data_IF_290356387266
#
_entry.id   IF_290356387266
#
_cell.length_a   1.000
_cell.length_b   1.000
_cell.length_c   1.000
_cell.angle_alpha   90.00
_cell.angle_beta   90.00
_cell.angle_gamma   90.00
#
_symmetry.space_group_name_H-M   'P 1'
#
loop_
_entity.id
_entity.type
_entity.pdbx_description
1 polymer ?
#
# COMPACT_ATOMS: atom_id res chain seq x y z
N UNK A 1 -4.55 -12.91 -13.33
CA UNK A 1 -4.03 -13.55 -11.67
C UNK A 1 -3.55 -11.74 -11.13
N UNK A 2 -3.08 -10.91 -11.43
CA UNK A 2 -2.71 -9.78 -10.72
C UNK A 2 -3.94 -8.87 -10.11
N UNK A 3 -5.35 -8.98 -10.46
CA UNK A 3 -6.54 -8.91 -9.68
C UNK A 3 -7.15 -9.01 -8.12
N UNK A 4 -6.01 -9.72 -7.60
CA UNK A 4 -6.22 -10.78 -6.66
C UNK A 4 -6.17 -9.80 -5.62
N UNK A 5 -5.40 -9.44 -5.09
CA UNK A 5 -4.83 -8.83 -4.21
C UNK A 5 -5.99 -7.50 -3.64
N UNK A 6 -6.03 -6.98 -4.90
CA UNK A 6 -7.51 -5.66 -4.94
C UNK A 6 -8.75 -6.52 -4.36
N UNK A 7 -9.18 -7.43 -5.22
CA UNK A 7 -10.69 -8.11 -4.46
C UNK A 7 -10.69 -8.81 -3.70
N UNK A 8 -9.52 -8.75 -3.07
CA UNK A 8 -9.65 -9.37 -1.67
C UNK A 8 -9.63 -8.67 -0.20
N UNK A 9 -8.54 -7.60 -0.64
CA UNK A 9 -8.76 -6.05 0.44
C UNK A 9 -9.66 -5.13 0.19
N UNK A 10 -9.94 -5.03 -1.19
CA UNK A 10 -10.91 -3.87 -1.17
C UNK A 10 -12.66 -4.23 -0.06
N UNK A 11 -12.72 -5.66 -0.40
CA UNK A 11 -13.90 -6.07 0.44
C UNK A 11 -13.53 -5.55 1.94
N UNK A 12 -12.72 -5.93 2.73
CA UNK A 12 -12.39 -5.36 4.15
C UNK A 12 -12.79 -3.89 4.14
N UNK A 13 -12.42 -2.86 2.89
CA UNK A 13 -12.35 -1.75 3.00
C UNK A 13 -13.76 -0.82 3.75
N UNK A 14 -14.98 -1.01 3.31
CA UNK A 14 -15.97 -0.22 4.05
C UNK A 14 -16.14 -0.60 5.30
N UNK A 15 -15.79 -1.96 6.05
CA UNK A 15 -15.90 -2.15 7.13
C UNK A 15 -14.44 -1.81 8.48
N UNK A 16 -13.96 -1.65 7.91
CA UNK A 16 -12.30 -1.75 8.11
C UNK A 16 -11.77 0.26 8.40
N UNK A 17 -11.48 0.48 9.61
CA UNK A 17 -10.76 1.76 9.82
C UNK A 17 -9.07 2.11 9.71
N UNK A 18 -8.93 0.68 9.18
CA UNK A 18 -7.42 0.55 9.06
C UNK A 18 -6.91 -0.88 8.30
N UNK A 19 -6.52 -0.85 7.85
CA UNK A 19 -5.78 -2.18 6.89
C UNK A 19 -3.97 -1.38 6.61
N UNK A 20 -3.49 -2.23 7.62
CA UNK A 20 -1.55 -2.45 7.44
C UNK A 20 -1.70 -4.22 6.60
N UNK A 21 -1.01 -3.56 5.27
CA UNK A 21 0.13 -4.63 4.39
C UNK A 21 1.48 -5.06 4.80
N UNK A 22 1.33 -6.41 4.95
CA UNK A 22 2.61 -6.52 5.42
C UNK A 22 3.36 -6.97 3.94
N UNK A 23 4.48 -6.61 3.65
CA UNK A 23 5.38 -6.72 2.33
C UNK A 23 6.39 -7.66 2.84
N UNK A 24 6.98 -8.32 3.77
CA UNK A 24 8.21 -9.05 4.62
C UNK A 24 8.39 -9.94 3.26
N UNK A 25 7.63 -10.88 2.91
CA UNK A 25 7.51 -11.82 1.64
C UNK A 25 7.37 -11.58 0.26
N UNK A 26 7.69 -10.21 0.00
CA UNK A 26 7.65 -9.52 -1.24
C UNK A 26 8.67 -9.08 -2.00
N UNK A 27 9.02 -10.21 -2.90
CA UNK A 27 10.62 -9.97 -3.34
C UNK A 27 11.00 -9.32 -4.88
N UNK A 28 9.57 -8.88 -5.22
CA UNK A 28 9.42 -8.43 -6.80
C UNK A 28 7.78 -7.52 -7.03
N UNK A 29 7.67 -6.59 -7.02
CA UNK A 29 6.73 -5.63 -7.49
C UNK A 29 6.69 -5.13 -8.98
N UNK A 30 6.05 -5.32 -10.02
CA UNK A 30 5.87 -4.93 -11.42
C UNK A 30 5.02 -3.19 -11.14
N UNK A 31 5.10 -2.98 -12.73
CA UNK A 31 3.94 -1.82 -12.80
C UNK A 31 2.39 -2.05 -12.17
N UNK A 32 2.73 -3.36 -12.21
CA UNK A 32 0.60 -4.06 -12.49
C UNK A 32 0.47 -4.25 -10.63
N UNK A 33 1.55 -4.36 -9.78
CA UNK A 33 1.60 -4.42 -8.56
C UNK A 33 1.33 -2.98 -7.86
N UNK A 34 2.16 -2.33 -8.40
CA UNK A 34 2.53 -0.46 -7.81
C UNK A 34 0.34 0.11 -8.08
N UNK A 35 -0.03 -0.14 -9.33
CA UNK A 35 -1.38 0.19 -9.50
C UNK A 35 -2.22 -0.43 -8.71
N UNK A 36 -2.07 -1.84 -8.48
CA UNK A 36 -3.17 -2.49 -7.58
C UNK A 36 -3.01 -1.96 -6.22
N UNK A 37 -1.83 -1.09 -5.73
CA UNK A 37 -1.59 -0.91 -4.61
C UNK A 37 -2.20 0.67 -4.42
N UNK A 38 -1.70 1.52 -5.59
CA UNK A 38 -2.63 2.57 -5.70
C UNK A 38 -4.22 3.07 -5.98
N UNK A 39 -4.67 1.78 -6.48
CA UNK A 39 -6.17 1.40 -6.37
C UNK A 39 -6.55 1.30 -5.13
N UNK A 40 -6.04 0.12 -4.48
CA UNK A 40 -6.33 0.28 -2.73
C UNK A 40 -6.23 1.12 -2.15
N UNK A 41 -5.36 2.16 -1.86
CA UNK A 41 -4.95 3.27 -1.59
C UNK A 41 -6.05 4.30 -1.55
N UNK A 42 -6.71 4.62 -2.98
CA UNK A 42 -7.60 5.67 -3.64
C UNK A 42 -9.23 5.03 -2.63
N UNK A 43 -8.96 3.68 -2.97
CA UNK A 43 -10.52 3.17 -2.39
C UNK A 43 -10.66 3.52 -1.13
N UNK A 44 -9.61 3.37 0.09
CA UNK A 44 -9.24 2.93 1.21
C UNK A 44 -9.74 4.67 1.92
N UNK A 45 -8.76 5.50 1.22
CA UNK A 45 -9.54 7.08 1.61
C UNK A 45 -10.89 7.19 1.01
N UNK A 46 -11.42 7.03 0.46
CA UNK A 46 -12.83 7.48 -0.03
C UNK A 46 -13.29 6.50 0.72
N UNK A 47 -13.42 5.99 1.93
CA UNK A 47 -14.13 5.08 2.59
C UNK A 47 -13.47 5.56 4.02
N UNK A 48 -13.01 6.71 4.47
CA UNK A 48 -12.45 6.63 5.40
C UNK A 48 -11.10 5.92 6.32
N UNK A 49 -10.79 4.75 5.49
CA UNK A 49 -10.08 3.96 5.88
C UNK A 49 -8.43 4.31 5.65
N UNK A 50 -7.92 4.22 6.70
CA UNK A 50 -6.06 4.53 6.53
C UNK A 50 -5.71 2.88 5.64
N UNK A 51 -4.46 3.17 4.52
CA UNK A 51 -3.84 1.94 4.01
C UNK A 51 -2.85 2.46 4.31
N UNK A 52 -1.47 1.31 5.02
CA UNK A 52 -0.42 1.27 5.62
C UNK A 52 0.64 -0.07 5.19
N UNK A 53 1.50 0.44 4.64
CA UNK A 53 2.55 -0.58 4.14
C UNK A 53 3.36 -0.78 5.59
N UNK A 54 4.06 -2.04 5.70
CA UNK A 54 4.96 -2.42 6.42
C UNK A 54 5.65 -3.39 6.19
N UNK A 55 7.18 -3.38 6.39
CA UNK A 55 8.13 -3.95 6.60
C UNK A 55 8.67 -4.11 4.66
N UNK A 56 8.69 -2.91 4.09
CA UNK A 56 9.11 -3.03 2.63
C UNK A 56 10.62 -3.20 2.36
N UNK A 57 11.17 -4.40 2.00
CA UNK A 57 12.09 -3.81 0.86
C UNK A 57 12.94 -3.03 0.48
N UNK A 58 13.77 -3.19 0.55
CA UNK A 58 14.85 -1.80 -0.18
C UNK A 58 14.54 -1.87 -1.60
N UNK A 59 14.31 -3.01 -2.45
CA UNK A 59 13.81 -2.87 -4.05
C UNK A 59 12.46 -2.28 -4.14
N UNK A 60 11.59 -2.66 -2.93
CA UNK A 60 10.01 -2.19 -3.03
C UNK A 60 10.46 -0.31 -2.95
N UNK A 61 10.94 0.11 -1.89
CA UNK A 61 11.17 1.09 -1.77
C UNK A 61 11.63 1.96 -2.75
N UNK A 62 12.62 1.43 -3.38
CA UNK A 62 13.77 2.14 -4.10
C UNK A 62 12.30 2.64 -5.36
N UNK A 63 11.33 1.78 -5.96
CA UNK A 63 10.35 2.12 -6.78
C UNK A 63 9.12 2.76 -6.18
N UNK A 64 9.02 2.82 -5.21
CA UNK A 64 7.87 3.94 -4.51
C UNK A 64 8.84 5.10 -4.55
N UNK A 65 10.07 5.09 -4.01
CA UNK A 65 10.63 6.75 -3.93
C UNK A 65 10.72 6.91 -5.36
N UNK A 66 11.23 5.86 -6.86
CA UNK A 66 10.69 6.93 -8.02
C UNK A 66 10.07 6.89 -8.75
N UNK A 67 8.99 6.60 -8.26
CA UNK A 67 7.71 6.71 -8.51
C UNK A 67 6.45 8.03 -8.20
N UNK A 68 7.41 8.73 -7.22
CA UNK A 68 7.28 9.85 -6.04
C UNK A 68 5.79 9.58 -5.30
N UNK A 69 5.10 8.25 -5.16
CA UNK A 69 4.24 7.52 -4.75
C UNK A 69 4.51 7.51 -3.62
N UNK A 70 5.99 7.29 -3.10
CA UNK A 70 6.16 7.09 -1.25
C UNK A 70 5.63 8.25 -0.70
N UNK A 71 5.46 9.56 -1.13
CA UNK A 71 4.57 11.07 -0.52
C UNK A 71 3.46 10.13 -0.07
N UNK A 72 2.88 9.57 -1.28
CA UNK A 72 1.08 9.62 -0.86
C UNK A 72 0.95 8.18 0.81
N UNK A 73 1.89 7.29 0.97
CA UNK A 73 2.07 5.95 2.12
C UNK A 73 3.01 7.52 3.10
N UNK A 74 4.02 8.03 2.75
CA UNK A 74 4.64 8.72 3.84
C UNK A 74 3.65 10.14 4.69
N UNK A 75 2.57 10.39 4.03
CA UNK A 75 2.01 11.19 4.52
C UNK A 75 1.20 10.87 6.03
N UNK A 76 1.11 9.25 6.40
CA UNK A 76 0.04 8.40 6.92
C UNK A 76 0.85 7.89 7.54
N UNK A 77 2.15 8.17 7.79
CA UNK A 77 3.08 7.50 8.62
C UNK A 77 3.86 8.25 9.88
N UNK A 78 3.58 9.38 9.50
CA UNK A 78 3.93 10.60 11.07
C UNK A 78 4.10 10.07 12.13
N UNK A 79 3.37 8.87 12.42
CA UNK A 79 3.47 8.35 14.00
C UNK A 79 4.17 6.87 13.64
N UNK A 80 5.54 6.01 12.71
CA UNK A 80 5.40 5.08 12.51
C UNK A 80 6.62 4.61 11.89
N UNK A 81 7.54 5.80 11.09
CA UNK A 81 8.92 5.55 10.41
C UNK A 81 9.82 5.83 11.49
N UNK A 82 10.52 5.27 12.54
CA UNK A 82 11.92 5.92 12.78
C UNK A 82 12.59 5.12 12.28
N UNK A 83 13.76 6.13 11.33
CA UNK A 83 14.98 6.09 10.79
C UNK A 83 16.00 5.65 12.06
#
# INVERSE_FOLDING_TARGET
>A
MNEGLYANVSKFIPESKRIILDLTDLSYMDSMGLGTLMRLYVSARAHGCSLELINIGKRIQDLLELTNIWSVFARVGEHGIKF
#
